data_IF_987289302045
#
_entry.id   IF_987289302045
#
_cell.length_a   1.000
_cell.length_b   1.000
_cell.length_c   1.000
_cell.angle_alpha   90.00
_cell.angle_beta   90.00
_cell.angle_gamma   90.00
#
_symmetry.space_group_name_H-M   'P 1'
#
loop_
_entity.id
_entity.type
_entity.pdbx_description
1 polymer ?
#
# COMPACT_ATOMS: atom_id res chain seq x y z
N UNK A 1 76.82 -6.69 39.57
CA UNK A 1 75.19 -6.89 38.62
C UNK A 1 74.71 -8.12 37.85
N UNK A 2 75.26 -9.13 37.90
CA UNK A 2 75.38 -10.45 36.97
C UNK A 2 74.13 -11.02 38.01
N UNK A 3 74.17 -11.32 38.91
CA UNK A 3 72.91 -12.34 39.79
C UNK A 3 71.65 -12.06 40.06
N UNK A 4 71.41 -10.62 39.29
CA UNK A 4 69.56 -10.08 39.42
C UNK A 4 68.88 -9.95 37.92
N UNK A 5 70.17 -10.42 36.82
CA UNK A 5 69.23 -10.95 35.78
C UNK A 5 68.98 -12.17 35.15
N UNK A 6 69.51 -13.16 36.65
CA UNK A 6 69.07 -14.60 36.15
C UNK A 6 68.13 -14.70 37.21
N UNK A 7 67.52 -13.74 38.08
CA UNK A 7 66.17 -13.83 38.75
C UNK A 7 65.47 -13.61 38.11
N UNK A 8 65.31 -12.12 37.59
CA UNK A 8 63.95 -11.92 36.35
C UNK A 8 63.85 -12.49 34.96
N UNK A 9 64.69 -13.45 34.57
CA UNK A 9 64.47 -14.64 33.94
C UNK A 9 63.38 -15.45 34.15
N UNK A 10 64.11 -15.81 35.53
CA UNK A 10 63.06 -17.30 35.88
C UNK A 10 62.11 -17.01 36.53
N UNK A 11 61.97 -15.77 36.89
CA UNK A 11 60.59 -14.89 37.11
C UNK A 11 59.58 -15.05 35.34
N UNK A 12 59.80 -14.58 34.97
CA UNK A 12 59.45 -14.33 33.79
C UNK A 12 58.84 -15.86 33.00
N UNK A 13 59.86 -16.54 32.60
CA UNK A 13 59.55 -18.30 32.43
C UNK A 13 58.36 -18.32 33.24
N UNK A 14 58.46 -18.55 34.75
CA UNK A 14 57.30 -19.14 35.58
C UNK A 14 56.22 -18.12 35.70
N UNK A 15 55.80 -17.21 35.25
CA UNK A 15 54.87 -16.61 35.46
C UNK A 15 53.83 -16.51 33.52
N UNK A 16 55.02 -16.54 32.39
CA UNK A 16 54.41 -17.59 31.37
C UNK A 16 53.72 -18.82 31.25
N UNK A 17 54.91 -19.66 32.39
CA UNK A 17 54.10 -21.20 32.19
C UNK A 17 52.80 -20.99 33.09
N UNK A 18 52.41 -20.21 34.17
CA UNK A 18 51.34 -20.30 34.39
C UNK A 18 50.32 -19.40 33.37
N UNK A 19 50.26 -18.64 32.70
CA UNK A 19 49.24 -18.15 31.97
C UNK A 19 48.72 -19.78 30.59
N UNK A 20 49.98 -20.43 30.05
CA UNK A 20 49.30 -21.66 29.93
C UNK A 20 48.85 -22.53 30.31
N UNK A 21 48.79 -22.96 31.69
CA UNK A 21 48.29 -23.96 32.35
C UNK A 21 46.52 -23.03 32.82
N UNK A 22 46.54 -21.69 32.92
CA UNK A 22 44.89 -21.46 32.94
C UNK A 22 44.23 -21.42 31.67
N UNK A 23 44.48 -21.49 30.77
CA UNK A 23 43.96 -22.06 29.11
C UNK A 23 43.70 -23.78 29.19
N UNK A 24 43.67 -24.35 30.20
CA UNK A 24 44.14 -25.97 30.15
C UNK A 24 42.66 -26.60 31.13
N UNK A 25 42.31 -25.62 32.11
CA UNK A 25 41.05 -25.97 32.89
C UNK A 25 39.63 -24.71 32.37
N UNK A 26 39.53 -24.65 31.19
CA UNK A 26 38.03 -24.16 30.27
C UNK A 26 37.75 -25.65 29.75
N UNK A 27 38.29 -26.42 29.97
CA UNK A 27 37.73 -27.74 29.44
C UNK A 27 36.54 -28.66 29.84
N UNK A 28 35.93 -27.96 31.38
CA UNK A 28 35.08 -28.67 31.74
C UNK A 28 33.80 -27.76 31.98
N UNK A 29 34.08 -26.16 31.92
CA UNK A 29 32.78 -25.41 32.21
C UNK A 29 31.96 -25.73 30.74
N UNK A 30 30.86 -26.59 31.18
CA UNK A 30 29.89 -26.77 30.18
C UNK A 30 29.13 -25.85 29.52
N UNK A 31 29.47 -24.41 29.56
CA UNK A 31 28.75 -23.52 28.68
C UNK A 31 29.19 -23.74 27.33
N UNK A 32 29.07 -25.10 26.89
CA UNK A 32 29.48 -25.21 25.38
C UNK A 32 28.43 -25.13 24.72
N UNK A 33 28.92 -25.38 23.25
CA UNK A 33 27.73 -25.42 22.34
C UNK A 33 26.45 -26.38 22.57
N UNK A 34 26.65 -27.97 23.42
CA UNK A 34 25.19 -28.36 24.27
C UNK A 34 24.32 -27.20 23.95
N UNK A 35 24.23 -26.39 25.08
CA UNK A 35 23.41 -25.49 25.46
C UNK A 35 22.62 -24.84 24.30
N UNK A 36 23.31 -24.25 23.65
CA UNK A 36 23.17 -23.60 22.52
C UNK A 36 22.76 -24.45 21.16
N UNK A 37 22.98 -25.56 20.66
CA UNK A 37 22.64 -26.10 19.85
C UNK A 37 21.42 -26.93 20.73
N UNK A 38 21.03 -27.44 22.13
CA UNK A 38 20.01 -27.51 22.22
C UNK A 38 18.83 -26.57 22.39
N UNK A 39 19.07 -25.69 22.66
CA UNK A 39 18.13 -24.20 22.49
C UNK A 39 17.76 -23.78 20.93
N UNK A 40 19.07 -24.10 19.72
CA UNK A 40 18.77 -24.04 18.47
C UNK A 40 18.07 -25.24 18.44
N UNK A 41 18.10 -26.12 18.63
CA UNK A 41 17.36 -27.53 18.44
C UNK A 41 15.79 -27.21 18.85
N UNK A 42 15.57 -26.90 20.49
CA UNK A 42 14.26 -26.58 20.86
C UNK A 42 13.45 -25.42 19.98
N UNK A 43 13.87 -24.14 19.44
CA UNK A 43 13.47 -23.30 18.90
C UNK A 43 13.31 -24.23 17.48
N UNK A 44 14.52 -25.21 16.97
CA UNK A 44 14.00 -25.49 15.68
C UNK A 44 12.88 -26.73 15.60
N UNK A 45 12.60 -27.13 16.50
CA UNK A 45 11.59 -28.26 17.04
C UNK A 45 10.07 -27.70 17.32
N UNK A 46 10.57 -25.93 17.83
CA UNK A 46 9.26 -25.29 17.86
C UNK A 46 8.79 -24.24 17.19
N UNK A 47 9.71 -24.32 16.11
CA UNK A 47 9.46 -23.93 14.67
C UNK A 47 9.37 -24.81 13.70
N UNK A 48 9.42 -26.55 13.72
CA UNK A 48 8.46 -26.96 13.35
C UNK A 48 7.28 -27.81 13.85
N UNK A 49 7.12 -27.53 15.38
CA UNK A 49 5.90 -27.77 15.67
C UNK A 49 4.87 -26.16 15.34
N UNK A 50 4.84 -25.18 14.82
CA UNK A 50 4.17 -24.93 14.41
C UNK A 50 3.32 -25.90 12.79
N UNK A 51 2.99 -26.64 13.25
CA UNK A 51 2.12 -27.14 12.53
C UNK A 51 1.45 -26.67 11.43
N UNK A 52 2.06 -26.93 10.26
CA UNK A 52 1.11 -26.84 9.13
C UNK A 52 -0.33 -26.63 9.18
N UNK A 53 -1.00 -25.62 8.58
CA UNK A 53 -2.36 -24.98 8.63
C UNK A 53 -2.69 -26.30 8.55
N UNK A 54 -3.12 -27.01 9.52
CA UNK A 54 -4.27 -28.73 9.50
C UNK A 54 -5.80 -28.23 8.50
N UNK A 55 -6.02 -27.06 8.42
CA UNK A 55 -7.25 -26.54 7.86
C UNK A 55 -6.71 -25.58 6.55
N UNK A 56 -7.85 -25.08 5.58
CA UNK A 56 -7.91 -23.92 4.78
C UNK A 56 -8.12 -22.73 5.10
N UNK A 57 -8.77 -22.61 6.30
CA UNK A 57 -9.18 -21.36 7.32
C UNK A 57 -8.31 -20.95 7.58
N UNK A 58 -6.84 -21.78 8.77
CA UNK A 58 -5.81 -21.80 8.96
C UNK A 58 -4.97 -21.16 8.24
N UNK A 59 -4.56 -21.48 6.83
CA UNK A 59 -3.95 -21.72 6.11
C UNK A 59 -4.21 -19.94 5.47
N UNK A 60 -4.90 -19.60 5.27
CA UNK A 60 -5.85 -18.67 4.37
C UNK A 60 -5.61 -17.12 5.90
N UNK A 61 -5.51 -17.74 7.14
CA UNK A 61 -5.23 -16.91 8.62
C UNK A 61 -4.24 -16.34 8.36
N UNK A 62 -3.29 -17.43 7.84
CA UNK A 62 -1.68 -17.77 8.19
C UNK A 62 -1.40 -16.24 6.98
N UNK A 63 -1.69 -16.60 5.66
CA UNK A 63 -1.27 -15.81 4.50
C UNK A 63 -2.17 -14.25 4.65
N UNK A 64 -2.97 -14.11 5.59
CA UNK A 64 -3.58 -12.46 5.91
C UNK A 64 -2.77 -12.05 6.78
N UNK A 65 -1.86 -12.72 7.72
CA UNK A 65 -1.19 -11.93 8.58
C UNK A 65 0.47 -11.75 8.31
N UNK A 66 0.94 -12.85 7.32
CA UNK A 66 1.94 -12.39 6.47
C UNK A 66 1.77 -10.99 5.84
N UNK A 67 0.78 -10.81 4.80
CA UNK A 67 0.03 -9.54 4.24
C UNK A 67 0.34 -8.24 4.98
N UNK A 68 0.05 -8.66 6.27
CA UNK A 68 -0.67 -8.00 7.59
C UNK A 68 0.91 -7.18 8.13
N UNK A 69 2.30 -8.21 8.00
CA UNK A 69 3.35 -7.91 8.13
C UNK A 69 4.17 -7.29 7.12
N UNK A 70 3.68 -6.97 6.16
CA UNK A 70 3.99 -6.66 4.78
C UNK A 70 4.88 -7.55 3.83
N UNK A 71 4.83 -9.01 3.88
CA UNK A 71 5.61 -10.10 3.39
C UNK A 71 4.82 -10.80 2.27
N UNK A 72 4.69 -9.71 1.58
CA UNK A 72 3.51 -9.91 0.08
C UNK A 72 4.22 -10.61 -1.11
N UNK A 73 5.54 -10.85 -1.49
CA UNK A 73 6.15 -11.81 -1.89
C UNK A 73 6.35 -13.42 -1.44
N UNK A 74 6.39 -13.27 0.07
CA UNK A 74 6.24 -14.50 0.93
C UNK A 74 4.73 -15.63 0.55
N UNK A 75 3.69 -14.04 0.65
CA UNK A 75 2.19 -14.44 0.48
C UNK A 75 1.31 -14.96 -0.96
N UNK A 76 2.49 -14.96 -2.04
CA UNK A 76 1.93 -15.16 -3.33
C UNK A 76 2.53 -16.65 -3.26
N UNK A 77 3.57 -16.94 -2.78
CA UNK A 77 3.88 -18.24 -2.84
C UNK A 77 3.35 -19.21 -2.05
N UNK A 78 2.72 -19.28 -0.91
CA UNK A 78 2.12 -19.50 -0.07
C UNK A 78 0.32 -19.57 -0.19
N UNK A 79 -0.07 -18.41 -1.22
CA UNK A 79 -1.04 -18.96 -1.99
C UNK A 79 -1.29 -19.49 -3.12
N UNK A 80 0.28 -19.84 -3.42
CA UNK A 80 -0.02 -20.81 -5.13
C UNK A 80 -0.11 -22.24 -4.42
N UNK A 81 0.89 -22.57 -3.54
CA UNK A 81 1.10 -23.28 -2.15
C UNK A 81 -0.87 -23.99 -1.53
N UNK A 82 -1.24 -23.02 -1.38
CA UNK A 82 -2.92 -23.14 -0.63
C UNK A 82 -3.85 -24.01 -1.71
N UNK A 83 -3.89 -22.87 -3.18
CA UNK A 83 -4.63 -23.21 -4.24
C UNK A 83 -4.15 -24.35 -4.55
N UNK A 84 -2.86 -24.73 -4.31
CA UNK A 84 -2.67 -26.84 -5.09
C UNK A 84 -3.00 -27.49 -4.58
N UNK A 85 -3.32 -27.53 -2.81
CA UNK A 85 -3.79 -28.25 -1.77
C UNK A 85 -5.17 -28.51 -1.98
N UNK A 86 -5.83 -27.27 -2.29
CA UNK A 86 -7.30 -27.05 -1.50
C UNK A 86 -8.20 -25.79 -2.52
N UNK A 87 -7.49 -26.10 -3.56
CA UNK A 87 -8.54 -25.25 -4.91
C UNK A 87 -8.39 -23.76 -4.45
N UNK A 88 -8.97 -23.19 -5.73
CA UNK A 88 -8.91 -21.73 -5.52
C UNK A 88 -10.15 -21.43 -4.76
N UNK A 89 -9.96 -20.17 -4.30
CA UNK A 89 -11.56 -19.81 -3.49
C UNK A 89 -11.87 -18.00 -3.43
N UNK A 90 -12.64 -17.47 -3.21
CA UNK A 90 -12.81 -16.03 -3.49
C UNK A 90 -11.58 -15.51 -2.31
N UNK A 91 -11.66 -15.83 -0.90
CA UNK A 91 -10.71 -15.77 -0.32
C UNK A 91 -9.24 -15.48 -0.41
N UNK A 92 -8.86 -17.10 -1.29
CA UNK A 92 -7.30 -16.91 -1.75
C UNK A 92 -7.17 -15.88 -3.05
N UNK A 93 -8.32 -15.75 -3.82
CA UNK A 93 -8.47 -14.74 -4.91
C UNK A 93 -8.22 -13.18 -4.72
N UNK A 94 -8.90 -13.02 -3.21
CA UNK A 94 -8.31 -11.78 -2.79
C UNK A 94 -7.43 -11.57 -2.33
N UNK A 95 -6.74 -12.24 -1.29
CA UNK A 95 -5.25 -12.51 -0.96
C UNK A 95 -4.53 -12.56 -1.73
N UNK A 96 -4.66 -12.58 -2.70
CA UNK A 96 -3.55 -12.90 -4.29
C UNK A 96 -4.15 -11.70 -4.97
N UNK A 97 -5.15 -10.88 -4.89
CA UNK A 97 -5.13 -9.58 -6.00
C UNK A 97 -4.41 -8.46 -4.78
N UNK A 98 -4.53 -8.42 -3.51
CA UNK A 98 -4.17 -7.43 -2.60
C UNK A 98 -2.78 -7.79 -2.57
N UNK A 99 -2.00 -9.32 -2.51
CA UNK A 99 -0.45 -9.12 -2.83
C UNK A 99 -0.12 -8.62 -4.12
N UNK A 100 -0.38 -8.98 -4.86
CA UNK A 100 0.02 -8.05 -6.69
C UNK A 100 -0.08 -6.94 -6.67
N UNK A 101 -1.30 -6.12 -5.85
CA UNK A 101 -1.30 -5.08 -5.88
C UNK A 101 0.18 -4.17 -5.00
N UNK A 102 -0.23 -5.02 -3.91
CA UNK A 102 1.39 -3.91 -2.99
C UNK A 102 2.56 -4.56 -3.48
N UNK A 103 2.36 -5.60 -4.45
CA UNK A 103 3.75 -6.05 -5.15
C UNK A 103 4.42 -5.23 -6.10
N UNK A 104 3.06 -4.31 -7.00
CA UNK A 104 3.53 -3.63 -7.88
C UNK A 104 3.22 -3.80 -9.26
N UNK A 105 1.99 -5.17 -8.82
CA UNK A 105 1.97 -5.45 -10.45
C UNK A 105 0.21 -5.35 -10.38
N UNK A 106 -0.07 -3.86 -10.95
CA UNK A 106 -1.27 -3.42 -10.73
C UNK A 106 -2.47 -4.26 -11.93
N UNK A 107 -1.99 -4.41 -13.16
CA UNK A 107 -2.34 -5.16 -14.53
C UNK A 107 -2.91 -6.75 -14.03
N UNK A 108 -2.12 -7.34 -13.15
CA UNK A 108 -2.18 -8.69 -12.62
C UNK A 108 -3.54 -8.77 -11.67
N UNK A 109 -3.26 -7.54 -10.71
CA UNK A 109 -3.87 -7.33 -9.68
C UNK A 109 -5.19 -7.29 -10.27
N UNK A 110 -5.55 -6.27 -11.09
CA UNK A 110 -6.75 -5.75 -11.95
C UNK A 110 -7.74 -6.84 -12.18
N UNK A 111 -6.80 -7.75 -12.91
CA UNK A 111 -7.67 -9.27 -13.66
C UNK A 111 -7.87 -10.09 -12.18
N UNK A 112 -7.63 -10.02 -11.43
CA UNK A 112 -7.64 -11.30 -10.36
C UNK A 112 -8.88 -10.20 -9.36
N UNK A 113 -8.93 -9.25 -8.84
CA UNK A 113 -10.00 -8.41 -8.85
C UNK A 113 -11.38 -8.56 -9.13
N UNK A 114 -10.93 -8.11 -10.75
CA UNK A 114 -12.08 -8.85 -11.79
C UNK A 114 -12.97 -9.79 -11.21
N UNK A 115 -12.34 -11.51 -11.18
CA UNK A 115 -12.78 -12.41 -10.71
C UNK A 115 -13.95 -12.39 -9.28
N UNK A 116 -13.27 -11.59 -8.68
CA UNK A 116 -14.25 -11.23 -7.43
C UNK A 116 -15.41 -10.56 -7.37
N UNK A 117 -16.09 -10.03 -8.91
CA UNK A 117 -16.87 -9.30 -8.67
C UNK A 117 -18.31 -10.04 -8.75
N UNK A 118 -18.59 -11.18 -8.92
CA UNK A 118 -19.48 -11.99 -9.10
C UNK A 118 -19.42 -13.06 -8.17
N UNK A 119 -18.96 -12.72 -6.92
CA UNK A 119 -18.68 -13.54 -5.65
C UNK A 119 -18.96 -12.92 -4.49
N UNK A 120 -19.30 -13.35 -3.26
CA UNK A 120 -19.68 -12.50 -2.15
C UNK A 120 -18.71 -11.24 -1.48
N UNK A 121 -17.45 -11.73 -2.22
CA UNK A 121 -16.66 -10.28 -2.03
C UNK A 121 -16.35 -9.27 -2.94
N UNK A 122 -17.55 -9.08 -3.62
CA UNK A 122 -17.63 -8.24 -4.78
C UNK A 122 -16.96 -6.90 -4.05
N UNK A 123 -17.58 -6.26 -3.20
CA UNK A 123 -17.08 -5.18 -2.73
C UNK A 123 -15.63 -5.00 -2.83
N UNK A 124 -15.06 -6.11 -1.67
CA UNK A 124 -13.72 -6.08 -1.94
C UNK A 124 -12.98 -5.87 -3.18
N UNK A 125 -13.77 -6.77 -4.50
CA UNK A 125 -12.97 -6.73 -5.49
C UNK A 125 -13.02 -5.07 -6.09
N UNK A 126 -14.68 -4.78 -6.38
CA UNK A 126 -14.24 -3.50 -6.92
C UNK A 126 -13.80 -2.09 -5.25
N UNK A 127 -13.68 -2.60 -4.59
CA UNK A 127 -12.63 -1.56 -3.85
C UNK A 127 -10.93 -1.64 -4.24
N UNK A 128 -10.37 -3.07 -4.52
CA UNK A 128 -9.24 -3.20 -5.33
C UNK A 128 -8.93 -2.46 -6.66
N UNK A 129 -9.98 -2.85 -7.25
CA UNK A 129 -10.37 -2.12 -8.76
C UNK A 129 -10.07 -0.48 -8.17
N UNK A 130 -10.51 -0.03 -7.89
CA UNK A 130 -10.88 1.34 -7.45
C UNK A 130 -9.60 1.43 -6.81
N UNK A 131 -9.07 1.62 -5.71
CA UNK A 131 -7.12 1.36 -5.10
C UNK A 131 -6.36 1.61 -6.67
N UNK A 132 -6.41 0.65 -7.10
CA UNK A 132 -5.69 0.47 -8.41
C UNK A 132 -5.88 1.99 -9.30
N UNK A 133 -7.15 1.99 -9.65
CA UNK A 133 -7.48 3.29 -10.43
C UNK A 133 -6.76 4.56 -10.13
N UNK A 134 -7.10 4.74 -8.26
CA UNK A 134 -6.58 5.82 -7.58
C UNK A 134 -5.08 6.14 -7.59
N UNK A 135 -4.08 4.76 -7.64
CA UNK A 135 -2.77 4.62 -7.56
C UNK A 135 -2.18 5.44 -9.06
N UNK A 136 -2.78 4.84 -10.14
CA UNK A 136 -2.51 5.37 -11.41
C UNK A 136 -3.41 6.85 -11.91
N UNK A 137 -3.99 7.45 -10.79
CA UNK A 137 -4.21 9.07 -10.76
C UNK A 137 -5.56 8.99 -11.90
N UNK A 138 -6.09 8.05 -11.70
CA UNK A 138 -7.43 7.94 -12.92
C UNK A 138 -9.12 7.90 -11.38
N UNK A 139 -8.87 9.11 -11.03
CA UNK A 139 -10.02 9.34 -9.79
C UNK A 139 -10.99 9.32 -10.46
N UNK A 140 -11.62 9.11 -11.79
CA UNK A 140 -12.92 8.97 -12.10
C UNK A 140 -13.23 7.50 -11.87
N UNK A 141 -12.17 7.08 -12.60
CA UNK A 141 -12.58 5.76 -12.35
C UNK A 141 -12.44 4.83 -11.07
N UNK A 142 -11.67 5.39 -9.97
CA UNK A 142 -11.48 5.12 -8.89
C UNK A 142 -13.09 5.44 -8.21
N UNK A 143 -13.50 6.83 -7.95
CA UNK A 143 -14.60 7.08 -7.43
C UNK A 143 -15.85 5.93 -8.34
N UNK A 144 -15.83 5.78 -9.32
CA UNK A 144 -16.94 4.55 -10.08
C UNK A 144 -16.87 3.47 -9.27
N UNK A 145 -15.80 3.13 -9.41
CA UNK A 145 -15.42 1.30 -8.95
C UNK A 145 -15.63 1.22 -6.99
N UNK A 146 -15.26 2.11 -6.45
CA UNK A 146 -15.79 2.98 -4.99
C UNK A 146 -17.32 3.04 -4.47
N UNK A 147 -17.66 3.65 -5.78
CA UNK A 147 -19.39 3.76 -5.37
C UNK A 147 -19.82 2.79 -5.30
N UNK A 148 -19.56 1.64 -6.24
CA UNK A 148 -20.02 0.11 -6.37
C UNK A 148 -19.91 -0.67 -5.03
N UNK A 149 -18.59 -0.70 -4.69
CA UNK A 149 -18.50 -1.32 -3.71
C UNK A 149 -18.84 -0.69 -2.02
N UNK A 150 -19.40 0.81 -2.04
CA UNK A 150 -20.07 1.42 -1.00
C UNK A 150 -21.21 0.80 -1.11
N UNK A 151 -22.39 0.86 -2.38
CA UNK A 151 -23.61 0.19 -2.18
C UNK A 151 -23.46 -1.17 -1.95
N UNK A 152 -22.45 -2.29 -2.01
CA UNK A 152 -22.90 -3.32 -1.11
C UNK A 152 -22.21 -3.68 0.28
N UNK A 153 -21.36 -2.46 0.69
CA UNK A 153 -20.54 -2.67 2.04
C UNK A 153 -21.10 -1.29 2.48
N UNK A 154 -22.43 -0.08 2.82
CA UNK A 154 -22.22 1.21 2.86
C UNK A 154 -21.85 1.33 4.14
N UNK A 155 -21.93 -0.05 5.11
CA UNK A 155 -21.14 0.24 7.06
C UNK A 155 -19.49 0.54 6.62
N UNK A 156 -18.92 0.18 6.04
CA UNK A 156 -17.23 0.36 5.68
C UNK A 156 -16.81 1.43 5.46
N UNK A 157 -16.35 1.74 7.18
CA UNK A 157 -16.06 3.30 7.24
C UNK A 157 -14.58 3.60 6.01
N UNK A 158 -13.95 2.64 5.90
CA UNK A 158 -12.43 2.58 5.02
C UNK A 158 -12.83 2.96 3.69
N UNK A 159 -13.50 1.75 3.53
CA UNK A 159 -14.59 2.10 1.99
C UNK A 159 -15.12 3.18 1.66
N UNK A 160 -16.00 4.01 2.72
CA UNK A 160 -16.37 5.08 2.46
C UNK A 160 -15.49 6.24 2.88
N UNK A 161 -14.34 6.29 2.99
CA UNK A 161 -13.26 7.25 3.20
C UNK A 161 -12.29 7.56 1.72
N UNK A 162 -12.86 6.08 1.27
CA UNK A 162 -11.49 5.98 -0.06
C UNK A 162 -12.61 6.58 -0.98
N UNK A 163 -13.89 6.11 -1.10
CA UNK A 163 -15.14 6.77 -2.09
C UNK A 163 -14.69 8.13 -1.86
N UNK A 164 -14.74 9.02 -0.39
CA UNK A 164 -14.61 10.96 -0.65
C UNK A 164 -13.38 10.84 -0.59
N UNK A 165 -12.24 10.25 -0.48
CA UNK A 165 -11.04 10.92 -1.13
C UNK A 165 -10.81 10.40 -2.59
N UNK A 166 -11.22 9.76 -3.65
CA UNK A 166 -11.50 9.46 -4.97
C UNK A 166 -12.34 10.39 -5.43
N UNK A 167 -13.70 10.55 -5.26
CA UNK A 167 -14.47 12.20 -5.39
C UNK A 167 -13.53 13.22 -5.61
N UNK A 168 -12.94 13.61 -3.67
CA UNK A 168 -12.29 14.95 -4.05
C UNK A 168 -11.11 14.71 -5.04
N UNK A 169 -9.86 13.74 -5.23
CA UNK A 169 -9.57 14.34 -6.24
C UNK A 169 -9.88 14.12 -7.72
N UNK A 170 -10.92 13.66 -8.35
CA UNK A 170 -11.71 14.00 -9.44
C UNK A 170 -12.34 15.17 -9.28
N UNK A 171 -12.56 16.12 -8.16
CA UNK A 171 -12.78 18.11 -8.50
C UNK A 171 -14.54 17.60 -8.04
N UNK A 172 -15.09 16.66 -7.39
CA UNK A 172 -16.43 16.35 -7.02
C UNK A 172 -16.50 16.09 -5.46
N UNK A 173 -16.43 17.35 -5.04
CA UNK A 173 -16.40 18.34 -3.61
C UNK A 173 -17.52 18.05 -2.73
N UNK A 174 -18.46 18.34 -3.31
CA UNK A 174 -19.74 18.24 -3.00
C UNK A 174 -20.58 16.79 -3.20
N UNK A 175 -19.54 15.53 -3.69
CA UNK A 175 -20.04 14.01 -3.62
C UNK A 175 -19.46 13.85 -2.99
N UNK A 176 -18.28 14.23 -2.42
CA UNK A 176 -17.68 13.49 -1.31
C UNK A 176 -17.96 14.30 0.39
N UNK A 177 -19.09 14.63 0.44
CA UNK A 177 -18.98 15.06 1.68
C UNK A 177 -20.14 13.89 2.40
N UNK A 178 -21.03 13.22 2.21
CA UNK A 178 -21.74 12.29 2.61
C UNK A 178 -20.83 11.32 2.62
N UNK A 179 -20.43 10.60 1.74
CA UNK A 179 -19.02 9.18 2.31
C UNK A 179 -18.19 9.61 3.30
N UNK A 180 -17.63 11.07 3.00
CA UNK A 180 -17.15 11.39 4.29
C UNK A 180 -18.00 11.28 5.29
N UNK A 181 -18.44 11.81 6.53
CA UNK A 181 -19.27 12.34 6.85
C UNK A 181 -19.66 10.79 7.45
N UNK A 182 -20.09 9.69 6.49
CA UNK A 182 -20.39 9.00 7.42
C UNK A 182 -18.90 7.77 8.06
N UNK A 183 -18.35 7.79 6.93
CA UNK A 183 -17.00 7.16 7.09
C UNK A 183 -16.20 7.98 8.55
N UNK A 184 -16.18 9.28 9.17
CA UNK A 184 -16.24 9.85 10.29
C UNK A 184 -17.38 9.23 11.08
N UNK A 185 -18.33 9.35 11.41
CA UNK A 185 -18.87 8.79 12.15
C UNK A 185 -18.85 7.29 12.76
N UNK A 186 -18.28 6.58 12.13
CA UNK A 186 -18.34 5.09 12.00
C UNK A 186 -16.72 4.93 12.62
N UNK A 187 -15.95 5.54 12.03
CA UNK A 187 -14.54 5.46 12.66
C UNK A 187 -14.43 6.87 13.09
N UNK A 188 -14.24 7.16 14.31
CA UNK A 188 -13.85 8.91 14.23
C UNK A 188 -12.36 8.27 14.80
N UNK A 189 -11.62 7.71 14.87
CA UNK A 189 -10.30 7.59 15.39
C UNK A 189 -9.39 6.98 14.26
N UNK A 190 -9.67 6.85 13.19
CA UNK A 190 -8.77 6.53 11.89
C UNK A 190 -8.22 7.67 11.37
N UNK A 191 -6.67 7.67 11.67
CA UNK A 191 -6.21 8.56 11.04
C UNK A 191 -6.34 8.81 9.68
N UNK A 192 -6.54 8.21 8.62
CA UNK A 192 -6.67 8.51 7.04
C UNK A 192 -8.08 9.04 7.31
N UNK A 193 -9.11 8.90 7.65
CA UNK A 193 -10.72 9.63 7.60
C UNK A 193 -10.41 11.07 8.08
N UNK A 194 -9.50 10.77 9.61
CA UNK A 194 -9.36 12.38 10.03
C UNK A 194 -8.48 13.43 9.13
N UNK A 195 -7.68 12.66 7.96
CA UNK A 195 -6.31 13.46 7.14
C UNK A 195 -7.92 13.83 6.14
N UNK A 196 -8.45 12.80 5.54
CA UNK A 196 -9.69 13.17 4.08
C UNK A 196 -10.87 14.33 5.09
N UNK A 197 -11.03 14.34 6.17
CA UNK A 197 -11.97 15.46 6.72
C UNK A 197 -11.01 16.92 6.74
N UNK A 198 -9.92 16.57 7.04
CA UNK A 198 -8.64 17.83 6.52
C UNK A 198 -8.86 18.24 5.54
N UNK A 199 -8.59 17.26 4.59
CA UNK A 199 -8.45 17.95 3.30
C UNK A 199 -9.86 18.34 2.63
N UNK A 200 -11.04 17.70 3.35
CA UNK A 200 -12.32 18.36 2.76
C UNK A 200 -12.31 19.69 3.18
N UNK A 201 -12.21 20.11 4.77
CA UNK A 201 -12.33 21.42 5.25
C UNK A 201 -12.25 22.49 4.98
N UNK A 202 -10.10 22.12 4.16
CA UNK A 202 -9.63 23.24 3.75
C UNK A 202 -10.28 23.12 1.85
N UNK A 203 -10.88 22.54 0.88
CA UNK A 203 -11.15 22.56 -0.33
C UNK A 203 -12.40 23.07 0.13
N UNK A 204 -13.19 23.08 0.89
CA UNK A 204 -14.62 24.21 0.93
C UNK A 204 -14.61 25.20 1.37
N UNK A 205 -13.65 25.93 2.03
CA UNK A 205 -13.42 26.79 2.81
C UNK A 205 -13.23 27.02 4.38
N UNK A 206 -13.40 26.02 4.87
CA UNK A 206 -13.34 25.80 6.25
C UNK A 206 -12.03 25.88 6.80
N UNK A 207 -10.86 26.95 6.56
CA UNK A 207 -9.71 26.41 6.74
C UNK A 207 -9.37 26.50 8.27
N UNK A 208 -10.16 27.61 8.83
CA UNK A 208 -9.73 27.77 10.50
C UNK A 208 -10.40 26.22 11.25
N UNK A 209 -11.09 25.73 10.44
CA UNK A 209 -11.72 24.82 11.61
C UNK A 209 -10.92 23.38 10.88
N UNK A 210 -9.60 23.48 9.56
CA UNK A 210 -9.07 22.45 9.40
C UNK A 210 -7.62 22.67 10.02
N UNK A 211 -7.17 23.77 10.51
CA UNK A 211 -5.79 24.03 11.44
C UNK A 211 -6.23 23.81 12.94
N UNK A 212 -7.53 23.83 13.48
CA UNK A 212 -8.03 23.39 14.66
C UNK A 212 -7.96 21.73 14.48
N UNK A 213 -8.16 21.21 13.85
CA UNK A 213 -8.37 19.78 14.16
C UNK A 213 -6.70 19.11 13.87
N UNK A 214 -6.20 19.75 13.10
CA UNK A 214 -4.50 19.42 12.58
C UNK A 214 -3.84 20.19 14.16
N UNK A 215 -4.19 20.70 14.83
CA UNK A 215 -3.98 21.45 16.38
C UNK A 215 -4.27 19.85 17.11
N UNK A 216 -5.36 19.77 17.02
CA UNK A 216 -5.92 18.22 18.06
C UNK A 216 -4.87 17.29 18.09
N UNK A 217 -4.48 17.00 16.75
CA UNK A 217 -4.11 15.79 16.43
C UNK A 217 -2.02 16.01 16.45
N UNK A 218 -1.98 17.15 17.15
CA UNK A 218 -0.46 17.72 16.97
C UNK A 218 0.66 16.87 15.74
N UNK A 219 -0.40 17.15 14.69
CA UNK A 219 0.47 16.38 13.13
C UNK A 219 2.01 17.43 13.41
N UNK A 220 3.17 16.32 13.22
CA UNK A 220 3.83 17.09 12.69
C UNK A 220 4.16 18.12 11.14
N UNK A 221 4.78 19.25 11.12
CA UNK A 221 4.78 20.17 9.98
C UNK A 221 4.86 19.83 8.73
N UNK A 222 5.48 18.67 8.31
CA UNK A 222 5.51 17.88 7.34
C UNK A 222 4.26 17.60 6.76
N UNK A 223 3.48 17.25 7.57
CA UNK A 223 2.22 16.32 7.23
C UNK A 223 1.00 17.62 6.60
N UNK A 224 1.31 18.25 8.08
CA UNK A 224 0.46 19.63 7.78
C UNK A 224 0.55 20.21 6.35
N UNK A 225 1.88 20.26 5.49
CA UNK A 225 2.41 20.77 4.29
C UNK A 225 2.00 19.66 3.67
N UNK A 226 1.93 18.82 3.31
CA UNK A 226 1.59 17.41 2.44
C UNK A 226 0.01 18.01 2.55
N UNK A 227 -0.67 17.72 3.31
CA UNK A 227 -2.10 17.56 3.24
C UNK A 227 -2.63 19.61 2.46
N UNK A 228 -2.25 20.06 3.12
CA UNK A 228 -1.99 21.58 2.26
C UNK A 228 -1.72 21.11 0.93
N UNK A 229 -0.90 20.90 0.15
CA UNK A 229 -0.52 20.40 -1.14
C UNK A 229 -1.28 19.61 -1.57
N UNK A 230 -1.52 18.90 -0.83
CA UNK A 230 -3.07 18.19 -1.48
C UNK A 230 -4.12 18.40 -1.51
N UNK A 231 -4.68 19.53 -0.79
CA UNK A 231 -6.10 20.34 -0.94
C UNK A 231 -5.91 21.80 -1.96
N UNK A 232 -4.51 21.91 -2.52
CA UNK A 232 -4.50 22.48 -3.46
C UNK A 232 -4.43 21.85 -4.61
N UNK A 233 -4.11 20.56 -5.21
CA UNK A 233 -4.20 19.98 -6.09
C UNK A 233 -5.81 19.64 -6.13
N UNK A 234 -6.52 19.41 -5.08
CA UNK A 234 -8.05 18.94 -5.26
C UNK A 234 -8.51 20.78 -5.46
N UNK A 235 -8.27 21.65 -4.98
CA UNK A 235 -8.86 22.81 -5.50
C UNK A 235 -8.62 22.93 -6.98
N UNK A 236 -7.57 22.85 -7.75
CA UNK A 236 -7.22 22.97 -8.98
C UNK A 236 -7.98 21.61 -9.79
N UNK A 237 -8.39 20.66 -9.17
CA UNK A 237 -9.17 19.10 -10.35
C UNK A 237 -10.80 20.01 -9.84
N UNK A 238 -11.23 20.82 -9.00
CA UNK A 238 -12.65 21.03 -8.67
C UNK A 238 -12.59 22.35 -9.45
N UNK A 239 -11.53 23.33 -9.62
CA UNK A 239 -12.00 24.16 -10.92
C UNK A 239 -12.17 23.96 -11.99
N UNK A 240 -11.43 22.30 -12.68
CA UNK A 240 -11.55 22.18 -13.98
C UNK A 240 -12.95 21.69 -13.93
N UNK A 241 -13.12 20.39 -13.20
CA UNK A 241 -14.60 19.74 -12.69
C UNK A 241 -16.34 21.08 -13.24
N UNK A 242 -15.78 22.12 -12.38
CA UNK A 242 -17.02 23.61 -12.85
C UNK A 242 -16.79 23.75 -14.29
N UNK A 243 -15.88 23.68 -15.11
CA UNK A 243 -15.87 24.11 -16.30
C UNK A 243 -17.07 23.49 -17.23
N UNK A 244 -17.44 24.11 -17.80
CA UNK A 244 -18.62 23.50 -18.70
C UNK A 244 -17.51 23.08 -20.01
N UNK A 245 -18.20 21.71 -19.78
CA UNK A 245 -17.58 21.28 -21.58
C UNK A 245 -17.69 21.84 -22.46
N UNK A 246 -16.82 22.78 -23.22
CA UNK A 246 -17.76 23.73 -24.51
C UNK A 246 -17.97 22.71 -25.44
N UNK A 247 -19.47 22.74 -25.83
CA UNK A 247 -19.98 22.16 -26.98
C UNK A 247 -18.93 22.62 -28.51
N UNK A 248 -18.60 21.93 -29.07
CA UNK A 248 -18.21 21.84 -29.96
C UNK A 248 -19.19 22.71 -30.85
N UNK A 249 -18.73 24.26 -31.11
CA UNK A 249 -19.68 25.19 -31.81
C UNK A 249 -20.59 23.76 -32.94
N UNK A 250 -21.62 23.91 -33.19
CA UNK A 250 -21.92 23.28 -34.45
C UNK A 250 -21.07 24.05 -35.67
N UNK A 251 -20.20 23.76 -36.37
CA UNK A 251 -20.07 24.76 -37.77
C UNK A 251 -21.05 24.45 -38.39
N UNK A 252 -21.85 25.94 -38.49
CA UNK A 252 -22.75 25.79 -39.34
C UNK A 252 -22.63 25.55 -40.59
N UNK A 253 -23.66 24.48 -41.34
CA UNK A 253 -23.07 24.19 -42.21
C UNK A 253 -23.86 24.38 -43.52
N UNK A 254 -22.98 25.60 -44.18
CA UNK A 254 -23.08 26.99 -44.98
C UNK A 254 -23.48 25.81 -46.56
N UNK A 255 -24.96 25.86 -46.73
CA UNK A 255 -25.24 24.78 -47.80
C UNK A 255 -24.22 26.18 -49.00
N UNK A 256 -23.61 24.71 -50.30
CA UNK A 256 -22.56 25.17 -51.52
C UNK A 256 -21.64 24.59 -51.96
N UNK A 257 -22.26 23.53 -53.24
CA UNK A 257 -21.47 23.33 -54.17
C UNK A 257 -21.01 21.83 -54.19
N UNK A 258 -21.85 20.60 -55.11
CA UNK A 258 -21.17 19.41 -55.18
C UNK A 258 -19.89 19.96 -55.83
N UNK A 259 -18.70 18.84 -55.72
CA UNK A 259 -17.76 18.61 -56.91
C UNK A 259 -17.78 17.89 -56.88
N UNK A 260 -17.68 17.03 -57.73
CA UNK A 260 -16.93 14.93 -57.89
C UNK A 260 -15.97 15.43 -58.59
N UNK A 261 -14.54 14.59 -57.74
CA UNK A 261 -13.73 14.17 -57.93
C UNK A 261 -12.35 13.23 -57.87
N UNK A 262 -12.68 12.03 -58.24
CA UNK A 262 -12.16 10.64 -58.31
C UNK A 262 -10.82 11.48 -57.82
N UNK A 263 -9.81 10.43 -56.80
CA UNK A 263 -8.55 10.31 -56.61
C UNK A 263 -7.76 9.53 -55.44
N UNK A 264 -7.66 8.34 -55.98
CA UNK A 264 -6.76 7.63 -55.05
C UNK A 264 -6.05 8.20 -54.65
N UNK A 265 -4.97 7.79 -53.48
CA UNK A 265 -3.79 8.03 -52.71
C UNK A 265 -3.56 7.98 -51.28
N UNK A 266 -2.64 6.55 -51.18
CA UNK A 266 -2.19 5.89 -49.81
C UNK A 266 -1.44 7.41 -49.02
N UNK A 267 -1.62 7.15 -47.89
CA UNK A 267 -0.40 8.35 -46.84
C UNK A 267 -0.97 7.41 -45.52
N UNK A 268 0.33 6.65 -45.36
CA UNK A 268 0.43 6.28 -43.51
C UNK A 268 0.84 8.05 -42.97
N UNK A 269 0.70 7.74 -41.26
CA UNK A 269 0.72 8.82 -41.16
C UNK A 269 0.20 8.26 -39.67
N UNK A 270 1.42 7.97 -38.69
CA UNK A 270 1.24 7.82 -37.13
C UNK A 270 1.28 9.25 -36.62
N UNK A 271 0.10 9.42 -35.85
CA UNK A 271 -0.03 10.29 -34.36
C UNK A 271 1.28 10.12 -33.55
N UNK A 272 1.85 10.96 -33.05
CA UNK A 272 2.73 10.77 -32.47
C UNK A 272 2.22 10.63 -30.81
N UNK A 273 2.80 10.12 -30.45
CA UNK A 273 2.69 9.13 -28.79
C UNK A 273 2.98 10.76 -28.07
N UNK A 274 2.66 11.43 -27.24
CA UNK A 274 3.04 12.32 -26.15
C UNK A 274 3.89 11.17 -25.08
N UNK A 275 4.98 11.42 -24.60
CA UNK A 275 5.62 10.62 -24.12
C UNK A 275 5.81 11.68 -22.68
N UNK A 276 4.87 11.45 -21.53
CA UNK A 276 4.84 11.79 -20.18
C UNK A 276 5.87 11.51 -19.81
N UNK A 277 7.16 12.38 -19.65
CA UNK A 277 8.11 12.21 -18.85
C UNK A 277 7.80 13.10 -17.36
N UNK A 278 7.73 12.43 -16.55
CA UNK A 278 7.52 13.44 -15.18
C UNK A 278 6.95 12.71 -13.94
N UNK A 279 7.18 11.55 -13.74
CA UNK A 279 6.13 11.03 -12.50
C UNK A 279 7.53 11.02 -11.37
N UNK A 280 7.51 12.18 -10.60
CA UNK A 280 7.70 12.76 -9.28
C UNK A 280 7.65 11.61 -8.48
N UNK A 281 8.05 10.90 -7.65
CA UNK A 281 7.83 9.82 -6.46
C UNK A 281 7.52 10.39 -5.25
N UNK A 282 6.20 11.26 -5.58
CA UNK A 282 5.92 11.60 -4.26
C UNK A 282 4.53 10.76 -3.78
N UNK A 283 4.93 9.05 -3.19
CA UNK A 283 3.85 8.35 -2.84
C UNK A 283 2.79 8.81 -2.14
N UNK A 284 1.35 8.88 -2.45
CA UNK A 284 0.17 9.37 -2.23
C UNK A 284 -0.01 8.91 -0.58
N UNK A 285 -0.30 10.14 0.48
CA UNK A 285 -0.48 9.98 0.94
C UNK A 285 -1.40 8.72 2.01
N UNK A 286 -2.24 7.74 0.86
CA UNK A 286 -2.51 6.31 1.26
C UNK A 286 -1.76 5.69 1.54
N UNK A 287 -0.47 5.61 0.98
CA UNK A 287 0.61 4.18 1.44
C UNK A 287 1.31 4.87 2.36
N UNK A 288 1.15 6.15 3.20
CA UNK A 288 2.00 6.30 4.42
C UNK A 288 1.20 5.88 5.31
N UNK A 289 0.58 5.74 5.55
CA UNK A 289 -0.55 5.21 6.98
C UNK A 289 -1.17 4.58 6.89
N UNK A 290 -0.51 3.05 5.43
CA UNK A 290 -0.53 1.74 5.80
C UNK A 290 0.48 1.04 6.17
N UNK A 291 1.39 2.01 7.17
CA UNK A 291 2.03 0.99 7.89
C UNK A 291 1.97 1.08 9.57
#
# INVERSE_FOLDING_TARGET
MKRIDGIVKLAGVAALAGLLAACSSFKESGYGVGVQAERAALMDAAGRKQAAPDTPAMYLGLIERMQAQGLYYASLAHIDAYEKQYGASPESTLLRADALRMTDQPAASAAVYTQLLNTPLAARGYRGLGLIAGAAGDFERAAQALSQASVLTPTDASMLSDLAYAKLRCGDVQGARVPLMKAAELDQSNPKIISNVMLYLLVSGHARDAQKLMGQQKLPAEIRNDIRNDAARIAAAARAWRRPVATPAATAVGSGSVVDVRGSGDAKGGAPVASIQGFDSTAPLLQRFAQ
#
